data_IF_586484155229
#
_entry.id   IF_586484155229
#
_cell.length_a   1.000
_cell.length_b   1.000
_cell.length_c   1.000
_cell.angle_alpha   90.00
_cell.angle_beta   90.00
_cell.angle_gamma   90.00
#
_symmetry.space_group_name_H-M   'P 1'
#
loop_
_entity.id
_entity.type
_entity.pdbx_description
1 polymer ?
#
# COMPACT_ATOMS: atom_id res chain seq x y z
N UNK A 1 -5.52 23.32 43.18
CA UNK A 1 -6.95 22.90 42.90
C UNK A 1 -7.20 22.65 44.65
N UNK A 2 -8.66 22.78 44.69
CA UNK A 2 -9.28 22.11 45.88
C UNK A 2 -9.70 20.80 45.70
N UNK A 3 -9.81 19.80 46.78
CA UNK A 3 -10.05 18.24 46.32
C UNK A 3 -11.50 18.01 45.75
N UNK A 4 -12.28 18.60 46.43
CA UNK A 4 -13.41 18.47 45.70
C UNK A 4 -13.97 18.96 44.30
N UNK A 5 -12.84 19.77 43.63
CA UNK A 5 -12.99 19.97 42.31
C UNK A 5 -12.32 18.74 41.43
N UNK A 6 -10.81 18.68 41.79
CA UNK A 6 -10.81 17.49 41.42
C UNK A 6 -10.55 16.41 41.71
N UNK A 7 -12.13 15.54 42.58
CA UNK A 7 -12.42 14.56 42.49
C UNK A 7 -14.08 14.67 41.14
N UNK A 8 -14.47 15.83 41.15
CA UNK A 8 -15.80 16.18 40.28
C UNK A 8 -15.11 16.10 39.07
N UNK A 9 -13.77 16.47 38.72
CA UNK A 9 -13.15 16.23 37.23
C UNK A 9 -12.91 14.91 36.86
N UNK A 10 -11.97 14.32 37.70
CA UNK A 10 -11.85 13.07 37.52
C UNK A 10 -13.08 12.13 38.05
N UNK A 11 -14.08 11.43 38.26
CA UNK A 11 -15.03 11.44 37.97
C UNK A 11 -16.23 11.54 36.96
N UNK A 12 -15.91 12.70 36.25
CA UNK A 12 -16.42 12.77 35.15
C UNK A 12 -15.03 12.29 33.82
N UNK A 13 -14.25 12.39 34.07
CA UNK A 13 -13.14 11.66 33.06
C UNK A 13 -13.28 10.62 33.41
N UNK A 14 -13.17 9.24 34.62
CA UNK A 14 -13.17 7.99 34.75
C UNK A 14 -14.52 8.15 33.62
N UNK A 15 -15.63 8.52 33.49
CA UNK A 15 -16.37 7.70 33.22
C UNK A 15 -16.71 7.85 31.63
N UNK A 16 -16.10 9.03 31.33
CA UNK A 16 -15.50 9.04 29.45
C UNK A 16 -14.37 8.07 29.31
N UNK A 17 -13.55 7.46 30.39
CA UNK A 17 -12.56 6.26 30.11
C UNK A 17 -13.36 5.20 30.35
N UNK A 18 -13.87 5.22 30.75
CA UNK A 18 -15.09 3.60 30.96
C UNK A 18 -15.74 3.18 29.71
N UNK A 19 -16.11 4.77 29.08
CA UNK A 19 -17.14 5.03 28.04
C UNK A 19 -16.30 4.19 26.66
N UNK A 20 -14.66 5.29 26.49
CA UNK A 20 -13.88 4.34 25.72
C UNK A 20 -13.50 2.89 25.38
N UNK A 21 -13.23 2.80 26.59
CA UNK A 21 -12.06 1.61 27.23
C UNK A 21 -13.45 0.24 26.74
N UNK A 22 -14.38 0.35 26.85
CA UNK A 22 -15.84 -0.62 26.55
C UNK A 22 -15.14 -1.91 25.45
N UNK A 23 -14.44 -2.35 24.93
CA UNK A 23 -14.43 -3.41 24.47
C UNK A 23 -12.85 -4.08 24.07
N UNK A 24 -12.52 -4.79 24.42
CA UNK A 24 -11.28 -5.47 23.77
C UNK A 24 -12.05 -6.13 22.45
N UNK A 25 -11.08 -5.66 21.26
CA UNK A 25 -11.47 -6.73 20.04
C UNK A 25 -10.87 -7.63 19.72
N UNK A 26 -11.57 -9.05 18.77
CA UNK A 26 -10.84 -10.19 18.74
C UNK A 26 -9.42 -10.31 17.93
N UNK A 27 -9.07 -9.70 18.25
CA UNK A 27 -7.56 -9.62 17.53
C UNK A 27 -6.27 -9.45 17.99
N UNK A 28 -6.46 -9.91 19.79
CA UNK A 28 -5.05 -9.93 20.59
C UNK A 28 -3.83 -8.95 20.24
N UNK A 29 -4.03 -7.89 19.94
CA UNK A 29 -3.38 -6.47 20.41
C UNK A 29 -3.93 -5.95 21.00
N UNK A 30 -3.73 -5.68 22.36
CA UNK A 30 -4.04 -4.71 23.79
C UNK A 30 -4.03 -3.45 23.09
N UNK A 31 -4.63 -3.09 21.88
CA UNK A 31 -4.57 -1.18 21.89
C UNK A 31 -5.53 -0.72 23.14
N UNK A 32 -4.68 -0.46 24.07
CA UNK A 32 -5.09 0.82 25.00
C UNK A 32 -5.56 1.81 24.72
N UNK A 33 -6.62 1.58 23.98
CA UNK A 33 -7.06 2.83 22.68
C UNK A 33 -7.32 4.34 23.63
N UNK A 34 -6.57 4.72 24.28
CA UNK A 34 -6.15 5.77 24.86
C UNK A 34 -6.36 7.19 23.71
N UNK A 35 -6.53 7.16 22.37
CA UNK A 35 -6.63 7.95 21.30
C UNK A 35 -7.69 8.45 21.54
N UNK A 36 -9.05 7.67 21.50
CA UNK A 36 -10.31 8.21 21.65
C UNK A 36 -10.45 8.90 22.72
N UNK A 37 -10.09 8.05 24.10
CA UNK A 37 -10.11 8.80 25.20
C UNK A 37 -9.98 10.07 25.34
N UNK A 38 -8.70 10.24 24.61
CA UNK A 38 -8.01 11.60 24.76
C UNK A 38 -8.19 12.45 23.91
N UNK A 39 -8.65 12.37 22.76
CA UNK A 39 -9.51 13.23 21.84
C UNK A 39 -11.32 13.09 21.76
N UNK A 40 -11.93 12.79 22.33
CA UNK A 40 -13.03 12.80 22.64
C UNK A 40 -13.69 13.23 24.15
N UNK A 41 -12.81 12.50 24.86
CA UNK A 41 -13.22 12.78 26.77
C UNK A 41 -12.44 13.60 27.05
N UNK A 42 -11.20 13.45 26.96
CA UNK A 42 -10.25 14.07 28.76
C UNK A 42 -9.64 15.67 28.03
N UNK A 43 -9.24 15.40 26.36
CA UNK A 43 -8.90 16.99 25.86
C UNK A 43 -9.92 17.80 25.86
N UNK A 44 -11.13 17.46 25.33
CA UNK A 44 -12.65 18.56 25.38
C UNK A 44 -12.87 18.61 26.74
N UNK A 45 -13.04 17.71 27.59
CA UNK A 45 -13.85 18.15 28.82
C UNK A 45 -12.56 19.31 29.65
N UNK A 46 -11.33 19.04 30.10
CA UNK A 46 -10.88 20.08 30.20
C UNK A 46 -10.34 21.35 29.81
N UNK A 47 -10.56 20.73 28.21
CA UNK A 47 -10.12 22.36 27.35
C UNK A 47 -11.93 23.52 27.65
N UNK A 48 -13.36 22.69 27.17
CA UNK A 48 -14.47 23.38 27.70
C UNK A 48 -14.04 24.22 28.66
N UNK A 49 -13.08 24.23 29.55
CA UNK A 49 -12.98 25.13 30.84
C UNK A 49 -12.46 26.17 30.57
N UNK A 50 -11.25 26.07 29.87
CA UNK A 50 -10.22 27.17 29.56
C UNK A 50 -11.18 28.52 28.49
N UNK A 51 -9.97 29.28 28.73
CA UNK A 51 -10.39 30.42 27.97
C UNK A 51 -9.83 30.09 26.43
N UNK A 52 -8.99 29.37 26.15
CA UNK A 52 -8.77 29.23 24.70
C UNK A 52 -8.99 28.07 24.21
N UNK A 53 -9.49 27.01 24.84
CA UNK A 53 -10.31 25.74 24.61
C UNK A 53 -10.98 25.35 23.52
N UNK A 54 -11.37 26.45 22.83
CA UNK A 54 -11.82 26.32 20.98
C UNK A 54 -10.37 26.11 20.03
N UNK A 55 -9.17 26.95 20.79
CA UNK A 55 -7.98 26.40 19.84
C UNK A 55 -7.32 25.42 20.06
N UNK A 56 -7.47 24.53 21.20
CA UNK A 56 -7.15 23.10 21.88
C UNK A 56 -7.84 22.46 20.81
N UNK A 57 -9.42 22.34 20.98
CA UNK A 57 -10.48 21.44 20.21
C UNK A 57 -10.19 21.69 18.94
N UNK A 58 -10.12 22.74 17.96
CA UNK A 58 -9.57 22.20 16.51
C UNK A 58 -8.44 21.89 16.40
N UNK A 59 -7.62 22.03 17.36
CA UNK A 59 -6.17 21.39 17.22
C UNK A 59 -6.41 20.10 17.26
N UNK A 60 -7.05 19.53 17.85
CA UNK A 60 -7.46 17.96 18.04
C UNK A 60 -8.21 17.32 17.03
N UNK A 61 -8.93 18.26 16.56
CA UNK A 61 -9.63 17.88 15.31
C UNK A 61 -9.03 17.66 13.76
N UNK A 62 -8.02 18.92 14.00
CA UNK A 62 -6.76 18.83 13.38
C UNK A 62 -6.38 17.63 12.66
N UNK A 63 -5.63 17.34 13.86
CA UNK A 63 -5.11 15.76 14.22
C UNK A 63 -5.75 14.56 13.95
N UNK A 64 -7.17 14.41 14.15
CA UNK A 64 -7.79 13.42 14.16
C UNK A 64 -8.40 13.15 12.83
N UNK A 65 -8.68 14.83 11.77
CA UNK A 65 -8.29 14.54 10.28
C UNK A 65 -7.28 14.34 9.68
N UNK A 66 -6.43 14.40 10.21
CA UNK A 66 -4.88 14.44 9.59
C UNK A 66 -4.66 12.95 9.53
N UNK A 67 -5.02 11.88 10.53
CA UNK A 67 -4.72 10.37 10.84
C UNK A 67 -5.61 10.02 10.27
N UNK A 68 -6.66 10.18 10.38
CA UNK A 68 -7.77 9.92 9.23
C UNK A 68 -7.95 9.69 7.69
N UNK A 69 -7.22 10.35 7.29
CA UNK A 69 -6.75 10.40 6.00
C UNK A 69 -5.45 10.04 5.69
N UNK A 70 -4.63 9.63 6.40
CA UNK A 70 -3.56 9.22 6.25
C UNK A 70 -3.90 7.66 6.00
N UNK A 71 -4.76 6.78 7.05
CA UNK A 71 -5.61 5.77 6.79
C UNK A 71 -7.01 5.58 5.67
N UNK A 72 -6.97 6.27 5.17
CA UNK A 72 -8.15 6.85 4.49
C UNK A 72 -7.48 5.98 3.17
N UNK A 73 -6.09 7.05 2.95
CA UNK A 73 -5.57 6.83 1.58
C UNK A 73 -4.27 5.58 1.42
N UNK A 74 -3.89 4.58 3.05
CA UNK A 74 -3.61 3.76 2.46
C UNK A 74 -4.07 2.27 2.05
N UNK A 75 -5.90 2.56 2.85
CA UNK A 75 -6.72 1.81 2.64
C UNK A 75 -6.65 1.69 1.44
N UNK A 76 -7.36 2.77 0.08
CA UNK A 76 -7.50 3.00 -0.91
C UNK A 76 -6.11 2.82 -2.32
N UNK A 77 -4.60 2.98 -1.36
CA UNK A 77 -3.47 2.37 -1.86
C UNK A 77 -3.47 0.86 -2.29
N UNK A 78 -4.11 0.11 -1.09
CA UNK A 78 -4.44 -1.25 -1.21
C UNK A 78 -5.19 -1.94 -2.05
N UNK A 79 -6.39 -1.18 -2.42
CA UNK A 79 -7.54 -1.34 -3.32
C UNK A 79 -7.13 -1.51 -4.32
N UNK A 80 -6.30 -0.02 -4.86
CA UNK A 80 -5.79 0.16 -5.85
C UNK A 80 -4.76 -0.68 -6.60
N UNK A 81 -4.07 -1.44 -5.78
CA UNK A 81 -2.68 -2.09 -6.30
C UNK A 81 -2.98 -3.47 -6.47
N UNK A 82 -4.38 -3.79 -5.19
CA UNK A 82 -5.09 -5.56 -5.36
C UNK A 82 -5.57 -5.27 -7.22
N UNK A 83 -6.46 -4.11 -7.42
CA UNK A 83 -7.27 -4.24 -8.54
C UNK A 83 -5.89 -4.14 -9.90
N UNK A 84 -5.04 -3.56 -9.83
CA UNK A 84 -4.28 -3.21 -10.79
C UNK A 84 -3.65 -4.84 -11.13
N UNK A 85 -3.06 -5.47 -10.27
CA UNK A 85 -2.73 -6.60 -10.25
C UNK A 85 -3.41 -7.94 -10.42
N UNK A 86 -4.66 -8.15 -10.37
CA UNK A 86 -5.84 -8.78 -10.50
C UNK A 86 -6.55 -8.80 -12.07
N UNK A 87 -5.99 -7.55 -12.79
CA UNK A 87 -6.57 -7.16 -14.39
C UNK A 87 -5.93 -8.31 -14.56
N UNK A 88 -6.94 -8.96 -15.49
CA UNK A 88 -6.79 -10.36 -16.00
C UNK A 88 -6.25 -9.56 -17.98
N UNK A 89 -6.29 -8.19 -18.38
CA UNK A 89 -6.29 -7.50 -19.51
C UNK A 89 -5.03 -6.74 -19.44
N UNK A 90 -3.64 -7.03 -18.41
CA UNK A 90 -2.40 -6.59 -18.35
C UNK A 90 -1.77 -7.68 -18.38
N UNK A 91 -0.99 -7.65 -19.37
CA UNK A 91 0.18 -8.82 -19.15
C UNK A 91 1.26 -8.11 -17.85
N UNK A 92 2.31 -9.35 -17.56
CA UNK A 92 3.19 -9.60 -16.44
C UNK A 92 3.90 -7.90 -16.22
N UNK A 93 4.28 -7.79 -17.63
CA UNK A 93 5.27 -6.59 -18.01
C UNK A 93 4.65 -5.47 -17.93
N UNK A 94 3.28 -5.11 -18.04
CA UNK A 94 2.57 -3.63 -17.77
C UNK A 94 1.99 -3.84 -16.71
N UNK A 95 1.96 -4.92 -15.59
CA UNK A 95 1.64 -4.95 -14.28
C UNK A 95 2.69 -3.82 -13.47
N UNK A 96 3.51 -5.04 -13.57
CA UNK A 96 5.01 -4.42 -13.05
C UNK A 96 5.14 -2.65 -13.33
N UNK A 97 5.74 -2.47 -14.31
CA UNK A 97 5.58 -1.37 -14.74
C UNK A 97 4.72 -0.43 -14.05
N UNK A 98 3.37 -0.59 -14.06
CA UNK A 98 2.33 0.25 -13.50
C UNK A 98 2.31 0.40 -12.07
N UNK A 99 2.53 -1.10 -11.83
CA UNK A 99 2.58 -0.85 -9.98
C UNK A 99 3.93 -0.31 -8.90
N UNK A 100 5.17 -0.50 -10.16
CA UNK A 100 5.99 0.39 -9.68
C UNK A 100 5.83 1.90 -10.31
N UNK A 101 5.21 2.66 -11.13
CA UNK A 101 4.50 4.07 -11.16
C UNK A 101 3.44 3.97 -9.28
N UNK A 102 2.68 3.45 -9.44
CA UNK A 102 1.65 3.20 -8.37
C UNK A 102 2.26 3.70 -6.81
N UNK A 103 3.44 2.42 -6.80
CA UNK A 103 3.93 2.20 -5.42
C UNK A 103 4.80 3.71 -5.38
N UNK A 104 5.89 4.45 -6.32
CA UNK A 104 6.32 5.58 -6.17
C UNK A 104 5.50 7.02 -6.07
N UNK A 105 4.26 6.65 -6.63
CA UNK A 105 2.49 7.44 -6.11
C UNK A 105 2.81 7.72 -4.78
N UNK A 106 1.83 6.53 -4.36
CA UNK A 106 1.83 6.44 -3.03
C UNK A 106 2.69 6.35 -1.94
N UNK A 107 4.45 6.28 -2.15
CA UNK A 107 5.11 6.56 -1.15
C UNK A 107 5.24 8.11 -1.31
N UNK A 108 4.74 8.79 -2.10
CA UNK A 108 5.11 10.08 -2.00
C UNK A 108 3.66 10.86 -1.34
N UNK A 109 2.79 10.65 -1.53
CA UNK A 109 1.38 10.55 -1.49
C UNK A 109 1.31 10.95 0.64
N UNK A 110 1.83 9.32 0.51
CA UNK A 110 1.65 9.35 2.26
C UNK A 110 2.88 9.93 2.47
N UNK A 111 4.32 9.93 2.37
CA UNK A 111 5.12 11.03 3.08
C UNK A 111 4.51 12.63 2.79
N UNK A 112 4.01 12.92 2.38
CA UNK A 112 3.27 14.23 2.80
C UNK A 112 2.63 14.58 3.58
N UNK A 113 1.31 13.04 3.94
CA UNK A 113 0.86 13.33 4.88
C UNK A 113 1.40 13.42 6.29
N UNK A 114 2.39 12.35 6.33
CA UNK A 114 3.50 11.88 7.53
C UNK A 114 4.22 13.61 8.00
N UNK A 115 4.93 14.17 6.76
CA UNK A 115 5.32 15.56 6.90
C UNK A 115 4.25 16.45 7.83
N UNK A 116 2.74 16.71 7.55
CA UNK A 116 2.18 17.49 8.04
C UNK A 116 1.84 17.03 9.60
N UNK A 117 1.61 15.19 9.51
CA UNK A 117 1.59 14.94 10.68
C UNK A 117 2.46 14.91 11.41
N UNK A 118 4.09 14.85 11.33
CA UNK A 118 5.17 15.21 12.28
C UNK A 118 5.06 17.22 12.70
N UNK A 119 4.50 17.82 11.56
CA UNK A 119 4.69 19.20 12.40
C UNK A 119 3.35 19.44 12.89
N UNK A 120 2.36 18.65 13.31
CA UNK A 120 0.99 18.48 14.22
C UNK A 120 1.79 17.66 15.56
N UNK A 121 2.49 16.69 15.36
CA UNK A 121 3.43 16.18 16.67
C UNK A 121 3.99 16.50 17.34
N UNK A 122 4.97 17.36 16.70
CA UNK A 122 5.76 18.57 17.50
C UNK A 122 4.76 20.07 18.26
N UNK A 123 3.35 20.41 17.74
CA UNK A 123 3.24 21.55 18.36
C UNK A 123 2.00 20.74 19.54
N UNK A 124 2.01 19.57 19.87
CA UNK A 124 1.06 19.10 21.17
C UNK A 124 1.69 19.21 22.06
N UNK A 125 2.86 19.11 22.31
CA UNK A 125 3.45 19.46 23.92
C UNK A 125 3.02 21.19 24.60
N UNK A 126 2.77 21.83 23.47
CA UNK A 126 3.03 22.80 23.68
C UNK A 126 0.96 23.66 23.60
N UNK A 127 0.92 22.60 22.54
CA UNK A 127 -0.80 23.51 22.77
C UNK A 127 -1.87 22.36 23.92
N UNK A 128 -0.90 21.08 24.39
CA UNK A 128 -2.04 20.78 25.47
C UNK A 128 -1.43 20.95 26.75
N UNK A 129 0.30 21.82 26.95
CA UNK A 129 0.61 22.27 28.07
C UNK A 129 -0.30 22.49 29.13
N UNK A 130 -1.48 23.58 28.87
CA UNK A 130 -2.53 24.09 29.84
C UNK A 130 -3.34 23.02 30.18
N UNK A 131 -3.40 21.59 29.23
CA UNK A 131 -4.30 20.54 30.15
C UNK A 131 -3.88 19.85 30.86
N UNK A 132 -2.63 19.87 30.64
CA UNK A 132 -1.30 18.75 31.41
C UNK A 132 -1.62 19.48 32.78
N UNK A 133 -0.95 20.64 32.86
CA UNK A 133 -1.11 21.19 34.27
C UNK A 133 -2.70 20.80 34.65
N UNK A 134 -3.59 21.20 34.35
CA UNK A 134 -5.14 20.41 35.38
C UNK A 134 -5.15 19.11 35.35
N UNK A 135 -4.61 18.58 34.73
CA UNK A 135 -4.17 17.14 34.96
C UNK A 135 -3.15 17.01 35.65
N UNK A 136 -1.99 17.77 35.61
CA UNK A 136 -1.40 17.08 36.84
C UNK A 136 -1.68 17.90 38.43
N UNK A 137 -2.10 19.17 38.30
CA UNK A 137 -3.17 19.49 39.29
C UNK A 137 -4.12 18.57 40.31
N UNK A 138 -4.75 18.19 39.12
CA UNK A 138 -6.09 16.89 39.43
C UNK A 138 -5.26 15.96 40.59
N UNK A 139 -4.08 15.23 39.53
CA UNK A 139 -3.52 14.11 40.41
C UNK A 139 -2.73 14.51 41.97
N UNK A 140 -2.46 15.51 41.89
CA UNK A 140 -1.51 15.99 42.96
C UNK A 140 -2.17 16.17 44.23
N UNK A 141 -3.98 16.65 43.93
CA UNK A 141 -4.84 17.17 44.66
C UNK A 141 -5.40 15.65 44.91
N UNK A 142 -5.43 14.78 44.64
CA UNK A 142 -6.28 13.43 44.25
C UNK A 142 -4.96 11.82 45.45
N UNK A 143 -3.87 12.40 45.28
CA UNK A 143 -2.82 11.78 45.69
C UNK A 143 -3.30 10.08 45.26
N UNK A 144 -3.29 9.37 46.19
CA UNK A 144 -3.32 7.84 45.88
C UNK A 144 -4.53 7.31 45.34
N UNK A 145 -5.30 8.62 45.26
CA UNK A 145 -6.68 8.34 44.19
C UNK A 145 -6.99 8.34 43.49
N UNK A 146 -5.41 8.76 42.41
CA UNK A 146 -5.87 9.42 40.91
C UNK A 146 -4.82 7.70 40.47
N UNK A 147 -6.00 8.09 39.12
CA UNK A 147 -5.21 7.10 38.65
C UNK A 147 -4.84 7.34 36.95
N UNK A 148 -3.51 6.60 36.65
CA UNK A 148 -2.18 7.47 35.82
C UNK A 148 -3.26 7.02 34.39
N UNK A 149 -4.29 6.24 34.30
CA UNK A 149 -4.70 6.54 33.00
C UNK A 149 -5.71 6.98 32.41
N UNK A 150 -6.38 7.61 33.86
CA UNK A 150 -7.53 8.35 33.22
C UNK A 150 -6.58 9.84 33.86
N UNK A 151 -5.64 10.55 34.55
CA UNK A 151 -5.12 11.20 34.55
C UNK A 151 -3.67 10.74 33.69
N UNK A 152 -3.23 10.85 32.59
CA UNK A 152 -1.64 10.69 32.18
C UNK A 152 -0.92 11.89 32.44
N UNK A 153 0.67 11.31 32.14
CA UNK A 153 1.17 12.68 32.87
C UNK A 153 2.09 13.11 31.52
N UNK A 154 1.46 12.43 30.13
CA UNK A 154 1.67 12.82 29.12
C UNK A 154 0.46 12.78 27.92
N UNK A 155 0.38 13.78 26.79
CA UNK A 155 -1.29 13.42 26.04
C UNK A 155 -0.04 13.45 24.76
N UNK A 156 -0.72 12.21 24.16
CA UNK A 156 -0.20 12.36 22.34
C UNK A 156 -1.42 11.03 22.07
N UNK A 157 -1.80 12.30 20.76
CA UNK A 157 -2.96 11.72 19.69
C UNK A 157 -1.91 10.57 18.98
N UNK A 158 -1.19 10.31 18.84
CA UNK A 158 0.31 9.75 18.02
C UNK A 158 0.58 8.47 18.74
N UNK A 159 0.70 8.12 19.72
CA UNK A 159 1.41 7.18 20.58
C UNK A 159 0.65 5.89 19.62
N UNK A 160 -0.33 5.33 19.21
CA UNK A 160 -0.98 4.10 18.76
C UNK A 160 -0.39 4.03 16.98
N UNK A 161 -0.12 5.57 16.74
CA UNK A 161 0.25 5.70 14.86
C UNK A 161 1.22 6.06 14.86
N UNK A 162 2.14 4.99 14.95
CA UNK A 162 3.40 5.71 14.74
C UNK A 162 3.80 5.97 13.27
N UNK A 163 3.15 5.04 12.52
CA UNK A 163 3.13 4.70 10.68
C UNK A 163 2.56 6.57 10.08
N UNK A 164 1.46 7.22 11.02
CA UNK A 164 1.19 8.58 10.26
C UNK A 164 2.38 10.08 10.99
N UNK A 165 4.06 9.13 11.33
CA UNK A 165 4.14 10.38 12.09
C UNK A 165 6.01 9.66 11.76
N UNK A 166 6.09 8.63 10.93
CA UNK A 166 7.30 8.26 10.45
C UNK A 166 7.45 7.77 9.05
N UNK A 167 8.39 8.07 8.35
CA UNK A 167 8.76 7.77 7.27
C UNK A 167 9.36 6.37 7.05
N UNK A 168 9.68 5.90 7.91
CA UNK A 168 10.44 4.41 7.94
C UNK A 168 9.04 3.41 7.81
N UNK A 169 8.03 3.50 8.42
CA UNK A 169 6.38 2.54 8.54
C UNK A 169 5.83 3.26 6.84
N UNK A 170 6.03 4.15 6.22
CA UNK A 170 5.63 4.39 4.84
C UNK A 170 6.26 3.70 3.93
N UNK A 171 7.62 3.44 4.00
CA UNK A 171 8.47 2.73 2.90
C UNK A 171 8.69 1.16 3.39
N UNK A 172 7.94 0.85 4.32
CA UNK A 172 7.61 -0.79 5.00
C UNK A 172 6.38 -1.28 4.35
N UNK A 173 5.60 -0.48 4.41
CA UNK A 173 3.89 -0.72 4.07
C UNK A 173 3.85 -0.31 2.33
N UNK A 174 4.75 -0.06 1.24
CA UNK A 174 4.88 0.57 0.16
C UNK A 174 5.43 -0.90 -0.40
N UNK A 175 6.75 -1.76 0.50
CA UNK A 175 7.60 -2.59 0.20
C UNK A 175 6.77 -4.26 0.08
N UNK A 176 6.10 -3.79 1.07
CA UNK A 176 4.62 -5.31 1.40
C UNK A 176 3.95 -5.06 0.37
N UNK A 177 3.70 -3.68 0.30
CA UNK A 177 2.46 -3.36 -0.95
C UNK A 177 3.01 -4.28 -2.71
N UNK A 178 4.09 -3.82 -2.85
CA UNK A 178 4.30 -4.39 -4.21
C UNK A 178 6.06 -4.71 -4.04
N UNK A 179 6.53 -5.20 -4.57
CA UNK A 179 8.05 -5.98 -5.31
C UNK A 179 8.31 -5.83 -6.18
N UNK A 180 8.94 -5.28 -7.06
CA UNK A 180 9.24 -5.01 -8.20
C UNK A 180 10.07 -6.50 -8.49
N UNK A 181 9.95 -6.67 -10.65
CA UNK A 181 11.18 -8.00 -10.45
C UNK A 181 12.36 -6.95 -10.32
N UNK A 182 13.44 -8.47 -10.04
CA UNK A 182 14.74 -8.11 -10.30
C UNK A 182 15.23 -7.39 -11.88
N UNK A 183 16.36 -6.80 -12.00
CA UNK A 183 17.02 -6.51 -12.88
C UNK A 183 17.54 -7.81 -14.00
N UNK A 184 17.01 -7.66 -15.08
CA UNK A 184 17.37 -9.07 -15.72
C UNK A 184 18.14 -9.62 -15.85
N UNK A 185 19.64 -8.55 -15.80
CA UNK A 185 20.98 -9.25 -15.29
C UNK A 185 20.61 -10.68 -13.98
N UNK A 186 19.74 -10.24 -13.08
CA UNK A 186 19.55 -11.09 -12.31
C UNK A 186 18.65 -12.11 -11.98
N UNK A 187 18.01 -12.50 -12.81
CA UNK A 187 17.12 -13.25 -13.41
C UNK A 187 17.77 -14.06 -14.60
N UNK A 188 18.68 -15.54 -13.11
CA UNK A 188 19.19 -16.51 -13.88
C UNK A 188 17.80 -17.32 -13.75
N UNK A 189 18.16 -18.81 -14.36
CA UNK A 189 17.09 -19.88 -14.65
C UNK A 189 16.95 -20.51 -13.41
N UNK A 190 17.51 -20.51 -11.61
CA UNK A 190 17.23 -20.41 -10.76
C UNK A 190 16.19 -19.45 -10.60
N UNK A 191 15.93 -18.09 -11.05
CA UNK A 191 14.63 -16.84 -10.91
C UNK A 191 13.69 -17.79 -11.13
N UNK A 192 14.02 -18.42 -12.50
CA UNK A 192 12.79 -18.81 -12.95
C UNK A 192 12.08 -19.78 -12.72
N UNK A 193 13.02 -21.06 -12.49
CA UNK A 193 12.82 -22.03 -10.98
C UNK A 193 11.66 -21.36 -9.78
N UNK A 194 11.94 -20.33 -9.32
CA UNK A 194 11.37 -20.17 -7.92
C UNK A 194 10.10 -19.83 -8.28
N UNK A 195 9.73 -18.58 -9.49
CA UNK A 195 8.26 -18.56 -9.76
C UNK A 195 7.84 -19.63 -10.62
N UNK A 196 8.39 -20.41 -10.78
CA UNK A 196 7.43 -21.33 -11.29
C UNK A 196 7.61 -21.34 -13.31
N UNK A 197 8.09 -20.50 -13.71
CA UNK A 197 8.63 -20.44 -15.05
C UNK A 197 9.54 -21.04 -15.99
N UNK A 198 9.97 -22.03 -15.44
CA UNK A 198 11.56 -22.39 -16.07
C UNK A 198 10.82 -23.59 -16.98
N UNK A 199 9.61 -24.14 -17.25
CA UNK A 199 9.54 -24.86 -18.58
C UNK A 199 9.30 -23.39 -19.60
N UNK A 200 8.96 -22.61 -19.70
CA UNK A 200 8.88 -21.60 -20.54
C UNK A 200 9.87 -20.66 -20.68
N UNK A 201 10.41 -20.98 -19.85
CA UNK A 201 12.23 -20.03 -19.59
C UNK A 201 12.98 -21.08 -21.08
N UNK A 202 12.71 -22.65 -20.13
CA UNK A 202 13.53 -23.60 -20.98
C UNK A 202 13.55 -23.49 -22.80
N UNK A 203 12.01 -23.44 -23.26
CA UNK A 203 11.76 -23.50 -24.24
C UNK A 203 11.40 -22.25 -24.83
N UNK A 204 11.82 -20.96 -24.67
CA UNK A 204 11.64 -19.53 -25.48
C UNK A 204 13.64 -19.52 -25.59
N UNK A 205 14.30 -20.30 -24.77
CA UNK A 205 15.81 -20.29 -25.10
C UNK A 205 15.99 -21.25 -26.06
N UNK A 206 15.15 -22.45 -26.34
CA UNK A 206 15.39 -23.05 -27.44
C UNK A 206 15.03 -23.04 -28.81
N UNK A 207 13.98 -21.75 -28.73
CA UNK A 207 13.20 -21.42 -30.26
C UNK A 207 14.46 -20.61 -29.96
N UNK A 208 14.97 -19.57 -29.26
CA UNK A 208 16.14 -18.82 -29.63
C UNK A 208 16.98 -19.45 -30.14
N UNK A 209 17.81 -20.32 -29.69
CA UNK A 209 18.70 -21.05 -29.98
C UNK A 209 18.86 -22.01 -31.76
N UNK A 210 17.17 -22.27 -32.02
CA UNK A 210 17.22 -22.73 -33.18
C UNK A 210 16.85 -21.54 -34.36
N UNK A 211 16.36 -20.45 -33.84
CA UNK A 211 16.42 -19.11 -34.60
C UNK A 211 17.60 -18.61 -35.01
N UNK A 212 18.43 -18.89 -34.01
CA UNK A 212 19.72 -18.47 -34.45
C UNK A 212 20.76 -19.50 -35.03
N UNK A 213 20.20 -20.88 -35.35
CA UNK A 213 20.82 -21.98 -35.89
C UNK A 213 21.86 -22.72 -35.26
N UNK A 214 21.54 -22.47 -34.10
CA UNK A 214 22.68 -23.27 -33.37
C UNK A 214 22.62 -24.39 -33.13
N UNK A 215 21.69 -24.99 -33.27
CA UNK A 215 21.63 -26.75 -33.27
C UNK A 215 22.35 -27.62 -34.39
N UNK A 216 22.96 -26.87 -35.27
CA UNK A 216 23.52 -27.44 -36.29
C UNK A 216 25.16 -27.50 -36.52
N UNK A 217 25.21 -26.56 -35.62
CA UNK A 217 26.70 -26.17 -35.13
C UNK A 217 27.58 -27.10 -34.27
N UNK A 218 28.92 -27.30 -34.61
CA UNK A 218 29.59 -28.25 -33.14
C UNK A 218 29.66 -27.11 -32.33
N UNK A 219 30.16 -27.86 -30.85
CA UNK A 219 29.91 -27.31 -29.78
C UNK A 219 31.22 -25.88 -29.74
N UNK A 220 32.24 -25.66 -30.29
CA UNK A 220 32.79 -24.87 -30.55
C UNK A 220 32.45 -23.56 -30.80
N UNK A 221 31.58 -23.89 -32.02
CA UNK A 221 31.30 -22.91 -33.15
C UNK A 221 29.73 -22.29 -32.25
N UNK A 222 28.93 -23.11 -31.78
CA UNK A 222 27.95 -22.82 -30.74
C UNK A 222 28.03 -21.60 -29.31
N UNK A 223 29.32 -22.15 -29.01
CA UNK A 223 29.86 -21.21 -27.71
C UNK A 223 29.98 -20.02 -28.11
N UNK A 224 30.77 -19.75 -28.83
CA UNK A 224 31.61 -18.76 -29.98
C UNK A 224 30.38 -17.65 -30.24
N UNK A 225 29.08 -18.37 -30.96
CA UNK A 225 28.53 -17.62 -32.13
C UNK A 225 27.63 -17.07 -30.56
N UNK A 226 27.04 -17.82 -29.52
CA UNK A 226 26.18 -17.70 -28.18
C UNK A 226 27.25 -16.07 -27.62
N UNK A 227 28.50 -16.69 -27.19
CA UNK A 227 29.36 -15.59 -26.77
C UNK A 227 29.22 -14.09 -27.46
N UNK A 228 29.63 -13.90 -28.40
CA UNK A 228 29.41 -12.93 -29.68
C UNK A 228 27.94 -12.35 -29.60
N UNK A 229 27.01 -13.33 -29.48
CA UNK A 229 25.92 -12.26 -30.36
C UNK A 229 25.32 -11.65 -28.87
N UNK A 230 25.18 -12.28 -27.67
CA UNK A 230 24.68 -11.55 -26.72
C UNK A 230 26.21 -9.99 -26.60
N UNK A 231 27.11 -9.91 -26.81
CA UNK A 231 28.14 -8.95 -26.66
C UNK A 231 27.90 -7.89 -27.86
N UNK A 232 27.31 -8.30 -29.00
CA UNK A 232 27.33 -7.54 -30.07
C UNK A 232 26.00 -6.85 -29.85
N UNK A 233 25.18 -7.45 -29.35
CA UNK A 233 23.45 -7.20 -28.45
C UNK A 233 23.20 -6.01 -27.88
N UNK A 234 24.98 -5.41 -26.91
CA UNK A 234 24.89 -4.55 -26.10
C UNK A 234 24.31 -5.53 -24.73
N UNK A 235 23.87 -6.43 -24.57
CA UNK A 235 23.69 -7.27 -22.90
C UNK A 235 25.03 -7.83 -22.38
N UNK A 236 25.04 -7.40 -20.96
CA UNK A 236 26.09 -7.59 -20.13
C UNK A 236 26.57 -9.06 -19.62
N UNK A 237 25.74 -9.78 -20.07
CA UNK A 237 25.85 -11.13 -19.98
C UNK A 237 24.73 -12.11 -20.51
N UNK A 238 25.14 -13.38 -20.74
CA UNK A 238 23.98 -14.29 -21.31
C UNK A 238 23.27 -14.36 -20.76
N UNK A 239 23.07 -14.25 -19.38
CA UNK A 239 21.47 -14.66 -18.05
C UNK A 239 20.97 -13.50 -18.99
N UNK A 240 21.38 -12.31 -18.66
CA UNK A 240 20.73 -10.88 -19.33
C UNK A 240 20.31 -10.91 -21.07
N UNK A 241 20.84 -11.90 -21.61
CA UNK A 241 20.06 -11.73 -22.79
C UNK A 241 18.85 -12.93 -22.63
N UNK A 242 19.42 -14.21 -22.11
CA UNK A 242 17.94 -14.76 -22.02
C UNK A 242 17.19 -14.83 -21.49
N UNK A 243 16.92 -13.88 -20.12
CA UNK A 243 15.65 -13.60 -19.53
C UNK A 243 15.41 -12.49 -20.41
N UNK A 244 16.11 -11.36 -21.13
CA UNK A 244 15.29 -10.55 -22.35
C UNK A 244 14.32 -11.44 -22.90
N UNK A 245 15.11 -12.73 -24.05
CA UNK A 245 14.33 -13.06 -24.62
C UNK A 245 13.14 -13.70 -23.98
N UNK A 246 13.11 -14.26 -22.84
CA UNK A 246 11.69 -15.30 -21.91
C UNK A 246 10.98 -13.83 -21.70
N UNK A 247 11.32 -12.76 -21.64
CA UNK A 247 10.15 -11.82 -20.88
C UNK A 247 9.94 -11.21 -22.71
N UNK A 248 9.80 -10.81 -23.42
CA UNK A 248 9.72 -10.57 -24.85
C UNK A 248 8.70 -11.86 -25.33
N UNK A 249 8.92 -12.84 -24.83
CA UNK A 249 7.70 -13.86 -25.50
C UNK A 249 7.17 -14.49 -24.79
N UNK A 250 7.24 -14.60 -23.46
CA UNK A 250 6.04 -14.18 -22.72
C UNK A 250 5.20 -13.31 -22.78
N UNK A 251 5.46 -11.94 -22.84
CA UNK A 251 4.44 -10.70 -23.32
C UNK A 251 3.70 -11.44 -24.04
N UNK A 252 4.60 -11.56 -25.60
CA UNK A 252 3.67 -11.56 -26.44
C UNK A 252 2.59 -13.17 -26.87
N UNK A 253 3.23 -13.98 -25.96
CA UNK A 253 2.10 -14.74 -25.08
C UNK A 253 0.85 -14.43 -24.61
N UNK A 254 1.11 -13.48 -23.60
CA UNK A 254 0.07 -13.20 -22.64
C UNK A 254 -0.63 -12.25 -23.57
N UNK A 255 -0.34 -11.17 -24.10
CA UNK A 255 -0.76 -10.73 -25.68
C UNK A 255 -1.71 -11.38 -26.28
N UNK A 256 -1.69 -12.21 -26.98
CA UNK A 256 -2.51 -13.29 -27.75
C UNK A 256 -3.75 -13.82 -26.74
N UNK A 257 -3.10 -14.48 -25.67
CA UNK A 257 -4.23 -14.81 -24.64
C UNK A 257 -5.44 -13.51 -24.24
N UNK A 258 -4.87 -12.18 -24.17
CA UNK A 258 -5.97 -11.27 -23.50
C UNK A 258 -6.87 -10.86 -24.95
N UNK A 259 -6.37 -10.71 -26.17
CA UNK A 259 -6.88 -10.65 -26.92
C UNK A 259 -7.66 -11.82 -27.17
N UNK A 260 -7.66 -13.08 -27.31
CA UNK A 260 -8.72 -14.25 -27.22
C UNK A 260 -9.68 -14.00 -26.33
N UNK A 261 -9.23 -13.66 -25.15
CA UNK A 261 -10.39 -13.71 -23.94
C UNK A 261 -11.34 -12.57 -24.56
N UNK A 262 -10.77 -11.30 -24.47
CA UNK A 262 -11.45 -10.06 -25.52
C UNK A 262 -12.66 -10.62 -26.28
N UNK A 263 -12.32 -11.24 -27.18
CA UNK A 263 -13.05 -11.93 -28.27
C UNK A 263 -14.28 -12.73 -27.82
N UNK A 264 -13.89 -13.36 -27.26
CA UNK A 264 -14.97 -14.72 -26.45
C UNK A 264 -15.79 -13.52 -25.63
N UNK A 265 -15.14 -12.81 -24.80
CA UNK A 265 -16.59 -11.96 -24.35
C UNK A 265 -17.21 -11.39 -24.89
N UNK A 266 -16.29 -10.58 -25.62
CA UNK A 266 -17.67 -9.33 -27.11
C UNK A 266 -18.30 -10.59 -27.81
N UNK A 267 -17.77 -12.16 -27.92
CA UNK A 267 -19.01 -13.02 -28.69
C UNK A 267 -19.90 -13.46 -27.48
N UNK A 268 -20.06 -13.62 -26.44
CA UNK A 268 -20.87 -13.33 -25.13
C UNK A 268 -21.80 -12.32 -24.97
N UNK A 269 -21.45 -11.13 -24.93
CA UNK A 269 -22.03 -9.96 -24.89
C UNK A 269 -23.22 -9.97 -26.21
N UNK A 270 -22.58 -10.46 -27.43
CA UNK A 270 -23.72 -10.04 -28.65
C UNK A 270 -24.46 -10.81 -28.21
N UNK A 271 -24.31 -12.32 -27.88
CA UNK A 271 -25.29 -13.66 -28.19
C UNK A 271 -26.27 -13.09 -26.83
N UNK A 272 -25.95 -12.51 -25.90
CA UNK A 272 -26.99 -11.82 -24.96
C UNK A 272 -28.07 -11.05 -25.11
N UNK A 273 -27.42 -9.98 -26.20
CA UNK A 273 -28.23 -9.03 -26.59
C UNK A 273 -29.56 -9.28 -27.84
N UNK A 274 -29.45 -10.80 -27.97
CA UNK A 274 -30.08 -11.35 -28.52
C UNK A 274 -29.93 -10.43 -30.50
N UNK A 275 -28.89 -9.57 -30.86
CA UNK A 275 -28.70 -9.21 -31.99
C UNK A 275 -28.14 -10.05 -32.62
N UNK A 276 -27.90 -11.66 -32.89
CA UNK A 276 -27.59 -12.58 -34.12
C UNK A 276 -27.31 -12.32 -35.53
N UNK A 277 -28.44 -11.80 -35.68
CA UNK A 277 -28.99 -11.49 -37.52
C UNK A 277 -27.99 -10.38 -38.00
N UNK A 278 -28.54 -9.15 -36.95
CA UNK A 278 -27.79 -8.24 -38.18
C UNK A 278 -26.21 -8.02 -38.09
N UNK A 279 -25.70 -8.51 -37.01
CA UNK A 279 -23.72 -8.36 -37.40
C UNK A 279 -23.11 -9.33 -38.04
N UNK A 280 -23.66 -10.84 -37.92
CA UNK A 280 -23.22 -11.76 -39.34
C UNK A 280 -23.69 -11.04 -40.43
N UNK A 281 -24.55 -10.57 -40.83
CA UNK A 281 -24.58 -9.93 -42.27
C UNK A 281 -23.76 -8.63 -42.42
N UNK A 282 -23.41 -8.01 -41.28
CA UNK A 282 -22.02 -6.89 -41.06
C UNK A 282 -20.77 -7.56 -42.10
N UNK A 283 -20.42 -8.42 -40.79
CA UNK A 283 -19.21 -9.49 -40.57
C UNK A 283 -18.90 -10.16 -42.40
N UNK A 284 -20.14 -10.68 -42.55
CA UNK A 284 -20.07 -11.21 -44.02
C UNK A 284 -19.76 -10.65 -44.84
N UNK A 285 -20.81 -9.34 -45.07
CA UNK A 285 -20.58 -8.21 -46.25
C UNK A 285 -19.47 -7.73 -46.46
N UNK A 286 -18.68 -7.20 -44.82
CA UNK A 286 -17.23 -6.52 -45.13
C UNK A 286 -16.37 -8.04 -45.82
N UNK A 287 -16.39 -9.11 -45.39
CA UNK A 287 -15.55 -10.21 -45.82
C UNK A 287 -16.08 -10.44 -47.65
N UNK A 288 -17.07 -10.23 -47.85
CA UNK A 288 -17.74 -10.86 -49.58
C UNK A 288 -17.88 -9.63 -50.37
N UNK A 289 -17.09 -8.24 -50.11
CA UNK A 289 -16.95 -7.56 -51.44
C UNK A 289 -15.60 -7.17 -51.60
N UNK A 290 -15.08 -8.66 -52.49
CA UNK A 290 -14.38 -8.67 -53.58
C UNK A 290 -15.18 -9.11 -54.81
#
# INVERSE_FOLDING_TARGET
MEIKDAKKIYFELVQNYNLFNKKSTYFGVENNDNYHYLSLGLIPEIASTLSGGKEIIKFVEEICSSIKKYWELRTKSIEEMDKLLSDRYLTSKKKDQKATELKKEITLNLNELVKVNTKLASKQEKVFSPILKIVKEASEALGEFGDNKVLPSKIDLYTNHPECTEIEFTNYFVDELYTPYPPLKDRDFNYFIRIGEEVSFTRHAEAEFEELGLPTLNRHLTNFKVENYWKENGFSSKVEWLASVHEKRKEAEELEYIEDMKMQQALKELKAQGKQEGFFKKMLGAFTNE
#
